data_IF_152954191204
#
_entry.id   IF_152954191204
#
_cell.length_a   1.000
_cell.length_b   1.000
_cell.length_c   1.000
_cell.angle_alpha   90.00
_cell.angle_beta   90.00
_cell.angle_gamma   90.00
#
_symmetry.space_group_name_H-M   'P 1'
#
loop_
_entity.id
_entity.type
_entity.pdbx_description
1 polymer ?
#
# COMPACT_ATOMS: atom_id res chain seq x y z
N UNK A 1 14.15 10.79 -6.68
CA UNK A 1 14.68 10.97 -5.43
C UNK A 1 16.49 10.62 -5.36
N UNK A 2 16.98 9.33 -6.31
CA UNK A 2 18.28 9.12 -6.16
C UNK A 2 19.44 10.54 -6.53
N UNK A 3 18.73 10.93 -7.92
CA UNK A 3 19.59 12.28 -8.14
C UNK A 3 19.79 13.05 -6.51
N UNK A 4 19.25 13.49 -6.08
CA UNK A 4 19.31 14.37 -4.61
C UNK A 4 20.79 13.77 -4.32
N UNK A 5 20.41 12.44 -3.57
CA UNK A 5 21.40 12.04 -3.09
C UNK A 5 22.74 11.72 -3.43
N UNK A 6 22.64 11.88 -4.53
CA UNK A 6 24.19 11.84 -5.48
C UNK A 6 24.81 13.22 -5.44
N UNK A 7 23.99 14.22 -5.49
CA UNK A 7 24.54 15.80 -5.12
C UNK A 7 24.72 15.67 -4.09
N UNK A 8 24.21 15.27 -3.09
CA UNK A 8 24.84 15.37 -1.61
C UNK A 8 26.20 14.87 -1.48
N UNK A 9 26.25 13.49 -2.29
CA UNK A 9 27.64 12.99 -1.31
C UNK A 9 28.79 13.84 -2.47
N UNK A 10 28.51 13.92 -3.68
CA UNK A 10 29.67 14.97 -4.81
C UNK A 10 29.82 16.23 -3.47
N UNK A 11 28.75 16.92 -2.71
CA UNK A 11 29.07 18.32 -1.96
C UNK A 11 30.17 17.94 -0.84
N UNK A 12 29.58 16.70 -0.16
CA UNK A 12 30.34 16.25 0.70
C UNK A 12 31.81 15.65 1.07
N UNK A 13 32.26 15.44 -1.01
CA UNK A 13 33.23 14.34 -1.46
C UNK A 13 34.06 15.62 -1.66
N UNK A 14 33.58 17.36 -1.83
CA UNK A 14 34.19 18.57 -2.66
C UNK A 14 35.03 19.19 -1.46
N UNK A 15 34.05 19.26 0.12
CA UNK A 15 34.39 19.60 1.26
C UNK A 15 35.07 18.89 1.78
N UNK A 16 35.64 17.83 1.96
CA UNK A 16 36.74 17.28 2.48
C UNK A 16 38.07 17.04 1.61
N UNK A 17 37.82 16.99 0.16
CA UNK A 17 38.73 17.81 -0.52
C UNK A 17 39.23 19.25 0.08
N UNK A 18 38.58 20.32 0.14
CA UNK A 18 38.88 21.37 0.83
C UNK A 18 39.34 21.26 1.95
N UNK A 19 38.97 20.78 2.23
CA UNK A 19 39.58 20.39 3.91
C UNK A 19 41.04 19.67 4.54
N UNK A 20 41.11 18.87 3.46
CA UNK A 20 42.26 18.09 3.29
C UNK A 20 43.45 18.89 2.52
N UNK A 21 43.14 20.02 1.81
CA UNK A 21 43.66 21.21 1.26
C UNK A 21 44.41 22.40 1.95
N UNK A 22 43.08 22.57 2.78
CA UNK A 22 43.72 23.51 3.54
C UNK A 22 44.63 23.53 4.83
N UNK A 23 44.77 22.07 5.49
CA UNK A 23 45.73 21.29 6.03
C UNK A 23 46.98 21.27 5.66
N UNK A 24 47.60 21.18 4.57
CA UNK A 24 48.63 21.66 3.96
C UNK A 24 49.32 22.83 3.62
N UNK A 25 48.40 24.04 3.89
CA UNK A 25 48.88 25.26 3.97
C UNK A 25 49.40 25.81 4.89
N UNK A 26 49.26 24.97 6.27
CA UNK A 26 49.36 25.36 7.97
C UNK A 26 51.06 25.38 7.93
N UNK A 27 51.70 24.39 8.01
CA UNK A 27 53.30 23.81 7.96
C UNK A 27 53.75 25.14 7.29
N UNK A 28 53.88 25.56 6.02
CA UNK A 28 54.77 26.50 5.42
C UNK A 28 55.16 27.56 5.86
N UNK A 29 54.21 28.57 6.94
CA UNK A 29 54.07 29.69 7.19
C UNK A 29 55.41 29.81 8.46
N UNK A 30 55.46 28.44 9.04
CA UNK A 30 56.74 28.52 10.65
C UNK A 30 58.13 28.44 10.07
N UNK A 31 58.37 27.83 9.01
CA UNK A 31 59.53 27.82 8.50
C UNK A 31 60.23 29.22 7.74
N UNK A 32 59.21 29.61 7.01
CA UNK A 32 59.44 31.38 6.27
C UNK A 32 59.51 32.43 7.55
N UNK A 33 58.64 32.71 8.76
CA UNK A 33 59.14 33.30 9.59
C UNK A 33 60.10 33.08 10.81
N UNK A 34 60.27 32.27 10.49
CA UNK A 34 61.94 31.73 11.37
C UNK A 34 63.29 32.49 10.45
N UNK A 35 62.76 31.92 9.42
CA UNK A 35 64.30 32.51 8.35
C UNK A 35 64.36 33.84 8.46
N UNK A 36 63.10 34.62 8.25
CA UNK A 36 63.09 36.38 8.30
C UNK A 36 63.75 36.93 9.34
N UNK A 37 63.56 36.41 10.91
CA UNK A 37 64.13 36.69 11.83
C UNK A 37 65.19 36.50 11.87
N UNK A 38 65.45 35.32 11.38
CA UNK A 38 67.40 35.03 11.31
C UNK A 38 68.06 36.13 10.38
N UNK A 39 67.44 36.52 9.00
CA UNK A 39 67.95 37.51 8.17
C UNK A 39 67.93 38.87 9.02
N UNK A 40 66.93 39.36 9.67
CA UNK A 40 66.82 40.45 10.13
C UNK A 40 67.97 40.53 11.44
N UNK A 41 68.09 39.63 12.52
CA UNK A 41 69.10 39.65 12.93
C UNK A 41 70.78 39.74 12.90
N UNK A 42 70.96 39.23 11.36
CA UNK A 42 71.95 39.29 10.58
C UNK A 42 72.27 40.73 10.15
N UNK A 43 71.47 41.07 9.90
CA UNK A 43 71.42 43.29 9.18
C UNK A 43 71.61 43.67 10.91
N UNK A 44 71.55 43.09 11.44
CA UNK A 44 71.26 44.43 13.07
C UNK A 44 72.99 43.92 13.53
N UNK A 45 73.42 42.86 13.41
CA UNK A 45 74.63 42.58 13.90
C UNK A 45 75.48 43.24 12.60
N UNK A 46 75.12 43.54 11.43
CA UNK A 46 76.39 44.09 10.52
C UNK A 46 76.42 45.30 10.71
N UNK A 47 75.44 46.60 10.61
CA UNK A 47 75.03 47.57 11.52
C UNK A 47 75.65 47.82 12.12
N UNK A 48 75.12 47.31 13.55
CA UNK A 48 76.25 47.58 14.75
C UNK A 48 78.10 47.38 14.54
N UNK A 49 77.98 46.75 13.43
CA UNK A 49 79.91 46.56 13.26
C UNK A 49 79.85 48.21 12.24
N UNK A 50 79.28 48.32 11.72
CA UNK A 50 78.76 49.75 10.91
C UNK A 50 79.25 50.78 11.67
N UNK A 51 78.34 50.75 13.16
CA UNK A 51 78.45 51.83 13.88
C UNK A 51 79.73 52.12 14.97
N UNK A 52 80.46 50.75 15.09
CA UNK A 52 81.62 50.54 16.11
C UNK A 52 81.00 50.36 17.51
N UNK A 53 79.62 49.64 16.95
CA UNK A 53 79.36 49.46 18.58
C UNK A 53 80.25 47.83 19.00
N UNK A 54 80.32 47.32 17.86
CA UNK A 54 81.02 45.98 18.41
C UNK A 54 82.13 45.76 17.09
N UNK A 55 82.87 44.65 17.74
CA UNK A 55 84.60 44.71 16.84
C UNK A 55 84.05 43.51 15.88
N UNK A 56 85.19 43.22 14.50
CA UNK A 56 84.43 42.14 13.49
C UNK A 56 84.93 40.74 14.03
N UNK A 57 85.85 41.06 15.38
CA UNK A 57 86.03 39.62 16.17
C UNK A 57 84.94 39.04 16.47
N UNK A 58 84.04 40.30 17.72
CA UNK A 58 82.47 39.79 18.06
C UNK A 58 81.62 39.81 16.83
N UNK A 59 81.35 40.24 15.88
CA UNK A 59 80.37 39.93 15.09
C UNK A 59 81.09 38.73 14.47
N UNK A 60 82.07 38.02 14.10
CA UNK A 60 82.47 36.65 13.54
C UNK A 60 81.53 35.39 14.61
N UNK A 61 81.67 35.96 16.21
CA UNK A 61 81.40 35.19 17.46
C UNK A 61 80.04 35.07 17.52
N UNK A 62 79.26 36.23 17.13
CA UNK A 62 77.79 36.63 17.41
C UNK A 62 77.00 35.69 15.89
N UNK A 63 77.76 35.78 14.76
CA UNK A 63 77.10 35.31 13.60
C UNK A 63 77.52 33.24 14.10
N UNK A 64 78.47 32.94 14.48
CA UNK A 64 78.50 31.72 14.67
C UNK A 64 77.24 31.60 15.51
N UNK A 65 77.34 31.94 17.31
CA UNK A 65 76.27 31.84 17.90
C UNK A 65 75.12 31.76 17.37
N UNK A 66 74.37 32.72 16.40
CA UNK A 66 73.13 33.10 15.79
C UNK A 66 72.99 32.05 14.23
N UNK A 67 73.85 31.57 14.34
CA UNK A 67 73.79 30.30 13.02
C UNK A 67 73.67 28.81 14.50
N UNK A 68 74.14 28.69 15.47
CA UNK A 68 73.72 27.26 16.01
C UNK A 68 72.50 27.61 16.68
N UNK A 69 71.90 28.59 17.03
CA UNK A 69 70.65 28.76 17.85
C UNK A 69 69.80 28.53 16.23
N UNK A 70 69.62 29.01 15.41
CA UNK A 70 69.21 28.93 14.76
C UNK A 70 68.65 27.16 13.75
N UNK A 71 69.95 26.54 14.28
CA UNK A 71 70.25 25.14 13.73
C UNK A 71 69.30 24.35 15.09
N UNK A 72 69.51 25.07 16.22
CA UNK A 72 69.12 24.16 17.53
C UNK A 72 67.63 24.27 17.78
N UNK A 73 67.47 25.48 17.49
CA UNK A 73 65.70 25.87 17.63
C UNK A 73 64.78 25.17 16.76
N UNK A 74 65.73 25.11 15.27
CA UNK A 74 64.83 24.15 14.18
C UNK A 74 65.40 22.84 14.63
N UNK A 75 64.46 22.30 15.28
CA UNK A 75 64.20 20.71 15.55
C UNK A 75 64.15 20.24 14.22
N UNK A 76 65.31 19.36 14.07
CA UNK A 76 65.70 18.21 12.65
C UNK A 76 64.98 18.86 11.31
N UNK A 77 65.79 19.43 10.45
CA UNK A 77 64.80 19.57 8.89
C UNK A 77 64.72 18.64 8.39
N UNK A 78 65.42 17.59 8.68
CA UNK A 78 64.75 16.26 8.02
C UNK A 78 63.89 15.38 8.80
N UNK A 79 63.27 16.11 9.93
CA UNK A 79 61.83 15.22 10.52
C UNK A 79 60.95 16.47 10.39
N UNK A 80 60.71 15.52 8.61
CA UNK A 80 59.33 16.10 8.38
C UNK A 80 58.85 15.22 9.32
N UNK A 81 57.11 15.70 10.26
CA UNK A 81 56.28 14.63 10.59
C UNK A 81 55.59 14.49 9.35
N UNK A 82 55.85 13.52 8.87
CA UNK A 82 54.80 12.58 8.14
C UNK A 82 53.88 12.13 8.45
N UNK A 83 52.63 13.19 8.51
CA UNK A 83 51.53 12.99 8.38
C UNK A 83 51.30 12.72 6.84
N UNK A 84 50.72 10.83 7.13
CA UNK A 84 50.24 9.93 6.23
C UNK A 84 49.02 10.57 5.85
N UNK A 85 48.93 11.60 4.24
CA UNK A 85 47.77 11.65 4.28
C UNK A 85 46.47 10.68 4.39
N UNK A 86 45.56 10.61 5.07
CA UNK A 86 44.40 9.61 4.97
C UNK A 86 44.01 9.67 3.68
N UNK A 87 44.88 8.60 2.94
CA UNK A 87 44.54 8.63 1.37
C UNK A 87 42.87 8.60 1.06
N UNK A 88 42.76 9.57 0.04
CA UNK A 88 41.60 9.65 -0.58
C UNK A 88 40.35 7.76 -0.54
N UNK A 89 41.52 6.57 -0.46
CA UNK A 89 40.91 5.68 0.22
C UNK A 89 40.12 5.37 1.02
N UNK A 90 39.94 5.54 2.07
CA UNK A 90 39.29 6.48 3.37
C UNK A 90 37.52 6.27 2.91
N UNK A 91 37.48 7.74 2.10
CA UNK A 91 36.42 7.90 1.62
C UNK A 91 35.51 7.75 1.13
N UNK A 92 36.69 6.91 -0.05
CA UNK A 92 36.15 6.34 -1.18
C UNK A 92 35.72 5.02 -0.52
N UNK A 93 36.56 4.22 0.49
CA UNK A 93 35.49 2.88 0.76
C UNK A 93 34.36 3.12 1.42
N UNK A 94 33.94 4.30 1.78
CA UNK A 94 33.33 4.29 3.00
C UNK A 94 31.70 5.29 1.98
N UNK A 95 31.94 5.65 0.32
CA UNK A 95 31.25 6.18 -0.25
C UNK A 95 30.74 4.82 -1.18
N UNK A 96 31.65 4.00 -1.51
CA UNK A 96 31.25 2.28 -1.69
C UNK A 96 30.34 1.79 -1.49
N UNK A 97 30.62 1.39 -0.07
CA UNK A 97 29.98 0.44 0.78
C UNK A 97 28.97 0.86 1.14
N UNK A 98 28.64 2.36 1.12
CA UNK A 98 27.01 3.25 1.75
C UNK A 98 26.55 2.97 0.30
N UNK A 99 26.81 3.23 -1.45
CA UNK A 99 25.91 2.79 -2.21
C UNK A 99 25.82 1.56 -3.04
N UNK A 100 26.61 0.29 -2.32
CA UNK A 100 26.20 -1.11 -2.11
C UNK A 100 25.04 -0.85 -1.23
N UNK A 101 25.33 -0.23 -0.05
CA UNK A 101 24.27 -0.73 1.31
C UNK A 101 23.16 -0.09 0.59
N UNK A 102 22.59 0.80 0.03
CA UNK A 102 21.26 1.60 -0.27
C UNK A 102 21.28 0.31 -1.21
N UNK A 103 22.03 0.41 -2.73
CA UNK A 103 21.65 -0.74 -3.73
C UNK A 103 21.33 -1.82 -3.01
N UNK A 104 21.39 -2.58 -2.50
CA UNK A 104 20.98 -3.85 -1.30
C UNK A 104 19.29 -3.25 -0.68
N UNK A 105 19.53 -2.13 0.36
CA UNK A 105 18.43 -1.88 0.77
C UNK A 105 16.95 -1.69 0.08
N UNK A 106 17.03 -0.78 -0.97
CA UNK A 106 15.94 -0.26 -2.06
C UNK A 106 15.69 -1.56 -3.09
N UNK A 107 16.07 -2.30 -2.52
CA UNK A 107 15.64 -4.06 -3.38
C UNK A 107 16.31 -4.10 -5.18
N UNK A 108 16.31 -2.91 -5.51
CA UNK A 108 16.63 -2.87 -6.76
C UNK A 108 17.32 -4.13 -7.34
N UNK A 109 17.99 -4.84 -6.91
CA UNK A 109 18.46 -6.00 -7.24
C UNK A 109 17.72 -7.20 -7.63
N UNK A 110 16.58 -7.15 -6.81
CA UNK A 110 15.64 -8.00 -6.46
C UNK A 110 14.55 -7.74 -8.08
N UNK A 111 14.31 -6.51 -8.45
CA UNK A 111 13.64 -5.84 -9.54
C UNK A 111 14.31 -6.04 -10.46
N UNK A 112 15.80 -5.87 -10.85
CA UNK A 112 16.17 -6.35 -11.91
C UNK A 112 16.65 -8.31 -12.11
N UNK A 113 16.53 -9.05 -11.08
CA UNK A 113 16.63 -10.48 -11.04
C UNK A 113 15.23 -11.20 -11.39
N UNK A 114 13.76 -9.89 -11.13
CA UNK A 114 12.59 -10.15 -11.82
C UNK A 114 12.98 -10.31 -12.88
N UNK A 115 13.09 -9.07 -13.36
CA UNK A 115 13.04 -8.60 -14.64
C UNK A 115 13.54 -9.62 -15.94
N UNK A 116 14.86 -9.81 -15.27
CA UNK A 116 15.14 -11.46 -15.82
C UNK A 116 14.45 -12.61 -16.32
N UNK A 117 14.35 -12.80 -15.21
CA UNK A 117 13.32 -14.06 -14.78
C UNK A 117 11.87 -14.13 -15.03
N UNK A 118 11.11 -12.52 -15.77
CA UNK A 118 10.45 -12.47 -16.68
C UNK A 118 9.97 -13.02 -18.03
N UNK A 119 11.55 -12.16 -18.58
CA UNK A 119 11.83 -12.98 -19.87
C UNK A 119 12.26 -14.63 -19.92
N UNK A 120 12.72 -15.37 -19.21
CA UNK A 120 13.13 -16.99 -19.70
C UNK A 120 11.07 -17.39 -18.77
N UNK A 121 10.34 -16.66 -18.49
CA UNK A 121 8.97 -17.17 -18.20
C UNK A 121 7.87 -16.89 -19.01
N UNK A 122 7.75 -15.99 -20.39
CA UNK A 122 7.78 -16.00 -21.48
C UNK A 122 6.77 -16.81 -22.56
N UNK A 123 8.34 -17.70 -23.22
CA UNK A 123 8.26 -18.77 -23.66
C UNK A 123 7.17 -19.96 -23.02
N UNK A 124 7.37 -19.98 -21.81
CA UNK A 124 6.38 -20.74 -20.76
C UNK A 124 5.21 -20.67 -20.40
N UNK A 125 4.96 -18.90 -20.47
CA UNK A 125 3.83 -18.45 -20.29
C UNK A 125 2.79 -18.36 -21.92
N UNK A 126 3.46 -18.31 -22.99
CA UNK A 126 3.42 -18.17 -24.08
C UNK A 126 2.61 -19.51 -24.86
N UNK A 127 3.43 -20.65 -24.18
CA UNK A 127 3.18 -22.05 -24.54
C UNK A 127 1.66 -22.65 -23.42
N UNK A 128 1.83 -22.10 -22.09
CA UNK A 128 0.30 -22.55 -21.33
C UNK A 128 -0.82 -21.59 -22.18
N UNK A 129 -0.64 -20.62 -22.54
CA UNK A 129 -1.85 -19.61 -23.49
C UNK A 129 -2.05 -20.44 -24.86
N UNK A 130 -1.23 -21.23 -25.51
CA UNK A 130 -1.51 -22.06 -26.73
C UNK A 130 -1.95 -23.49 -25.92
N UNK A 131 -2.32 -23.43 -25.05
CA UNK A 131 -2.73 -24.59 -24.33
C UNK A 131 -2.06 -26.03 -23.85
N UNK A 132 -1.23 -25.71 -23.40
CA UNK A 132 -0.02 -26.67 -23.16
C UNK A 132 0.07 -26.74 -21.67
N UNK A 133 -0.82 -27.80 -21.06
CA UNK A 133 -0.77 -27.82 -19.57
C UNK A 133 0.29 -28.18 -18.95
N UNK A 134 1.35 -28.35 -19.73
CA UNK A 134 2.71 -28.91 -18.66
C UNK A 134 3.20 -27.73 -18.60
N UNK A 135 2.64 -26.75 -19.12
CA UNK A 135 3.37 -25.22 -19.07
C UNK A 135 2.51 -24.37 -17.84
N UNK A 136 1.84 -25.16 -17.43
CA UNK A 136 0.81 -24.55 -16.30
C UNK A 136 1.80 -23.82 -15.27
N UNK A 137 1.48 -23.04 -14.37
CA UNK A 137 2.08 -22.54 -13.16
C UNK A 137 1.77 -23.57 -12.03
N UNK A 138 2.28 -24.55 -11.40
CA UNK A 138 2.37 -25.41 -10.62
C UNK A 138 2.49 -24.84 -9.37
N UNK A 139 3.02 -24.04 -8.66
CA UNK A 139 3.17 -22.84 -7.37
C UNK A 139 2.43 -21.63 -7.42
N UNK A 140 2.21 -21.18 -6.41
CA UNK A 140 1.51 -20.21 -5.98
C UNK A 140 2.75 -19.19 -6.83
N UNK A 141 3.52 -18.97 -5.79
CA UNK A 141 5.08 -18.37 -6.87
C UNK A 141 5.07 -18.52 -8.28
N UNK A 142 5.09 -19.51 -8.82
CA UNK A 142 5.15 -19.66 -10.80
C UNK A 142 3.74 -18.66 -10.56
N UNK A 143 2.90 -18.59 -10.46
CA UNK A 143 1.68 -18.09 -10.72
C UNK A 143 1.77 -16.90 -10.67
N UNK A 144 2.09 -16.13 -9.50
CA UNK A 144 2.51 -14.74 -9.41
C UNK A 144 3.91 -14.09 -10.58
N UNK A 145 5.18 -15.30 -11.13
CA UNK A 145 5.79 -15.11 -12.06
C UNK A 145 5.36 -14.82 -13.17
N UNK A 146 4.57 -15.85 -13.72
CA UNK A 146 3.42 -15.83 -14.61
C UNK A 146 2.48 -14.52 -15.01
N UNK A 147 2.33 -14.11 -13.84
CA UNK A 147 1.05 -13.32 -13.92
C UNK A 147 2.18 -11.28 -14.14
N UNK A 148 3.30 -11.44 -13.50
CA UNK A 148 4.23 -10.42 -13.76
C UNK A 148 4.49 -10.48 -15.33
N UNK A 149 5.32 -11.51 -16.12
CA UNK A 149 5.21 -11.56 -16.91
C UNK A 149 4.19 -11.05 -18.42
N UNK A 150 2.96 -11.43 -17.64
CA UNK A 150 1.91 -11.27 -18.43
C UNK A 150 1.66 -9.68 -18.52
N UNK A 151 1.93 -9.43 -17.12
CA UNK A 151 1.72 -8.09 -16.80
C UNK A 151 2.69 -7.05 -17.59
N UNK A 152 3.59 -7.59 -17.62
CA UNK A 152 5.22 -6.81 -18.79
C UNK A 152 4.64 -6.98 -20.09
N UNK A 153 4.18 -8.17 -20.54
CA UNK A 153 4.10 -7.80 -21.91
C UNK A 153 2.64 -7.00 -22.16
N UNK A 154 1.82 -6.82 -21.64
CA UNK A 154 0.61 -5.91 -21.26
C UNK A 154 0.76 -4.63 -21.09
N UNK A 155 2.00 -4.04 -20.93
CA UNK A 155 2.67 -2.97 -21.30
C UNK A 155 2.86 -2.38 -22.39
N UNK A 156 3.47 -3.16 -23.48
CA UNK A 156 4.05 -3.14 -24.93
C UNK A 156 3.23 -3.30 -25.70
N UNK A 157 1.88 -4.04 -25.55
CA UNK A 157 1.00 -5.14 -26.49
C UNK A 157 -0.27 -5.05 -25.67
N UNK A 158 -0.62 -4.37 -25.62
CA UNK A 158 -2.43 -4.33 -24.55
C UNK A 158 -3.16 -4.91 -25.13
N UNK A 159 -3.58 -6.05 -24.34
CA UNK A 159 -5.07 -7.18 -25.33
C UNK A 159 -6.18 -7.24 -24.30
N UNK A 160 -7.10 -7.34 -24.61
CA UNK A 160 -8.68 -7.28 -23.48
C UNK A 160 -8.68 -8.85 -22.78
N UNK A 161 -7.87 -9.78 -23.63
CA UNK A 161 -8.42 -11.27 -23.20
C UNK A 161 -7.06 -11.42 -22.37
N UNK A 162 -6.21 -10.95 -22.88
CA UNK A 162 -4.96 -11.03 -21.82
C UNK A 162 -5.17 -10.05 -20.32
N UNK A 163 -5.85 -8.96 -20.45
CA UNK A 163 -6.06 -8.12 -19.28
C UNK A 163 -7.11 -8.91 -18.51
N UNK A 164 -7.87 -9.70 -18.90
CA UNK A 164 -8.67 -10.28 -18.16
C UNK A 164 -8.07 -11.71 -17.74
N UNK A 165 -7.50 -11.84 -18.31
CA UNK A 165 -6.59 -13.53 -17.61
C UNK A 165 -6.00 -13.06 -16.49
N UNK A 166 -4.76 -12.05 -16.98
CA UNK A 166 -4.30 -11.65 -15.83
C UNK A 166 -5.16 -10.74 -14.22
N UNK A 167 -6.17 -10.47 -14.81
CA UNK A 167 -7.17 -10.16 -13.48
C UNK A 167 -7.52 -12.01 -12.56
N UNK A 168 -8.07 -12.65 -13.80
CA UNK A 168 -8.40 -14.33 -13.06
C UNK A 168 -7.27 -14.79 -12.64
N UNK A 169 -5.84 -14.13 -12.86
CA UNK A 169 -4.43 -14.95 -11.88
C UNK A 169 -4.42 -14.03 -10.54
N UNK A 170 -4.78 -12.95 -10.74
CA UNK A 170 -4.67 -12.01 -9.86
C UNK A 170 -5.72 -12.84 -8.67
N UNK A 171 -6.75 -12.96 -8.76
CA UNK A 171 -8.12 -13.71 -8.33
C UNK A 171 -7.77 -14.61 -7.59
N UNK A 172 -7.04 -15.96 -8.29
CA UNK A 172 -6.17 -16.74 -7.72
C UNK A 172 -5.47 -16.70 -6.90
N UNK A 173 -4.88 -15.88 -7.00
CA UNK A 173 -3.49 -14.43 -6.00
C UNK A 173 -3.91 -14.02 -4.99
N UNK A 174 -5.72 -14.09 -4.47
CA UNK A 174 -6.21 -13.15 -3.95
C UNK A 174 -5.93 -12.01 -3.62
N UNK A 175 -5.43 -10.99 -4.80
CA UNK A 175 -5.00 -10.05 -5.09
C UNK A 175 -6.48 -8.98 -6.17
N UNK A 176 -7.44 -8.82 -4.84
CA UNK A 176 -8.69 -7.94 -5.64
C UNK A 176 -8.83 -7.01 -6.16
N UNK A 177 -7.63 -6.33 -5.93
CA UNK A 177 -7.50 -4.56 -6.69
C UNK A 177 -6.84 -4.46 -7.55
N UNK A 178 -5.66 -5.41 -7.62
CA UNK A 178 -5.62 -5.80 -9.14
C UNK A 178 -6.17 -6.58 -10.17
N UNK A 179 -7.06 -7.19 -9.51
CA UNK A 179 -7.66 -7.75 -10.42
C UNK A 179 -8.78 -7.61 -10.98
N UNK A 180 -9.32 -6.34 -10.13
CA UNK A 180 -10.07 -5.38 -10.44
C UNK A 180 -10.24 -4.34 -11.59
N UNK A 181 -8.88 -3.47 -11.27
CA UNK A 181 -7.83 -2.85 -12.38
C UNK A 181 -7.74 -3.90 -13.41
N UNK A 182 -7.45 -5.12 -13.62
CA UNK A 182 -6.93 -5.29 -14.83
C UNK A 182 -8.30 -5.75 -15.85
N UNK A 183 -9.48 -6.50 -14.73
CA UNK A 183 -10.78 -6.46 -15.78
C UNK A 183 -11.17 -5.22 -16.08
N UNK A 184 -11.28 -3.45 -15.60
CA UNK A 184 -11.15 -2.49 -15.67
C UNK A 184 -10.79 -2.42 -16.81
N UNK A 185 -9.65 -2.65 -17.01
CA UNK A 185 -8.58 -2.58 -18.37
C UNK A 185 -9.40 -3.08 -19.75
N UNK A 186 -9.41 -4.49 -19.07
CA UNK A 186 -10.12 -5.87 -20.05
C UNK A 186 -11.29 -5.24 -20.81
N UNK A 187 -12.14 -4.23 -19.89
CA UNK A 187 -13.43 -3.98 -20.22
C UNK A 187 -13.69 -2.59 -20.62
N UNK A 188 -12.37 -1.38 -20.82
CA UNK A 188 -12.57 -0.71 -21.91
C UNK A 188 -11.89 -0.57 -23.20
N UNK A 189 -11.29 -1.46 -23.17
CA UNK A 189 -11.02 -1.89 -24.51
C UNK A 189 -11.90 -3.22 -25.20
N UNK A 190 -12.93 -3.85 -24.73
CA UNK A 190 -13.76 -4.77 -25.35
C UNK A 190 -15.05 -4.77 -24.21
N UNK A 191 -16.15 -3.73 -24.17
CA UNK A 191 -17.33 -3.78 -23.42
C UNK A 191 -18.22 -4.61 -23.66
N UNK A 192 -18.13 -5.13 -24.72
CA UNK A 192 -19.43 -6.55 -24.83
C UNK A 192 -18.68 -8.02 -25.26
N UNK A 193 -17.30 -7.82 -25.11
CA UNK A 193 -16.61 -9.24 -24.72
C UNK A 193 -17.27 -9.73 -23.46
N UNK A 194 -18.28 -10.73 -23.45
CA UNK A 194 -19.39 -11.04 -22.54
C UNK A 194 -18.51 -11.82 -21.71
N UNK A 195 -17.66 -13.17 -22.15
CA UNK A 195 -16.69 -13.93 -21.49
C UNK A 195 -16.15 -12.90 -20.50
N UNK A 196 -15.53 -11.97 -20.85
CA UNK A 196 -14.60 -10.84 -19.48
C UNK A 196 -15.89 -10.26 -18.71
N UNK A 197 -16.87 -10.12 -19.28
CA UNK A 197 -17.74 -9.35 -18.70
C UNK A 197 -18.52 -10.62 -17.19
N UNK A 198 -18.19 -11.39 -17.89
CA UNK A 198 -19.13 -12.69 -16.75
C UNK A 198 -17.37 -12.85 -15.63
N UNK A 199 -16.45 -12.65 -16.15
CA UNK A 199 -15.32 -12.84 -15.09
C UNK A 199 -14.91 -11.44 -14.41
N UNK A 200 -14.97 -10.30 -15.01
CA UNK A 200 -15.28 -9.03 -14.48
C UNK A 200 -16.81 -9.24 -12.69
N UNK A 201 -17.69 -9.78 -13.41
CA UNK A 201 -18.76 -9.52 -12.68
C UNK A 201 -18.92 -10.04 -11.28
N UNK A 202 -17.74 -11.44 -11.36
CA UNK A 202 -17.32 -11.92 -10.53
C UNK A 202 -16.59 -11.62 -9.61
N UNK A 203 -15.53 -10.92 -9.76
CA UNK A 203 -14.05 -9.80 -9.06
C UNK A 203 -14.89 -8.79 -8.49
N UNK A 204 -16.47 -8.14 -8.53
CA UNK A 204 -17.30 -7.03 -8.11
C UNK A 204 -18.11 -7.68 -7.38
N UNK A 205 -18.59 -9.03 -7.67
CA UNK A 205 -19.12 -9.99 -6.92
C UNK A 205 -17.83 -10.03 -5.15
N UNK A 206 -16.93 -10.39 -5.59
CA UNK A 206 -16.02 -10.77 -4.38
C UNK A 206 -15.60 -9.07 -3.53
N UNK A 207 -15.71 -8.29 -4.26
CA UNK A 207 -15.57 -7.38 -3.50
C UNK A 207 -16.37 -6.62 -2.57
N UNK A 208 -18.05 -7.29 -3.33
CA UNK A 208 -19.09 -6.67 -1.95
C UNK A 208 -19.59 -5.12 -1.89
N UNK A 209 -19.18 -4.25 -2.31
CA UNK A 209 -20.23 -3.03 -2.06
C UNK A 209 -21.06 -2.85 -2.86
N UNK A 210 -22.22 -2.25 -2.44
CA UNK A 210 -23.42 -1.89 -3.20
C UNK A 210 -23.17 -1.60 -4.79
N UNK A 211 -22.03 -0.61 -5.35
CA UNK A 211 -21.94 0.07 -6.05
C UNK A 211 -21.49 -0.99 -6.95
N UNK A 212 -20.75 -1.74 -6.55
CA UNK A 212 -19.81 -3.16 -7.60
C UNK A 212 -20.96 -4.03 -7.90
N UNK A 213 -21.40 -4.45 -6.80
CA UNK A 213 -22.67 -5.50 -6.82
C UNK A 213 -24.16 -5.07 -8.17
N UNK A 214 -24.48 -3.54 -8.28
CA UNK A 214 -24.94 -2.86 -9.15
C UNK A 214 -24.65 -2.67 -10.38
N UNK A 215 -23.25 -2.81 -10.64
CA UNK A 215 -22.28 -2.84 -11.93
C UNK A 215 -22.32 -4.49 -12.19
N UNK A 216 -21.91 -5.57 -11.44
CA UNK A 216 -22.35 -6.96 -11.82
C UNK A 216 -23.43 -7.26 -12.09
N UNK A 217 -24.34 -6.68 -11.55
CA UNK A 217 -26.19 -7.21 -12.46
C UNK A 217 -26.05 -6.81 -13.65
N UNK A 218 -25.98 -5.38 -13.73
CA UNK A 218 -26.06 -4.44 -15.24
C UNK A 218 -25.40 -5.28 -16.18
N UNK A 219 -23.59 -6.11 -15.65
CA UNK A 219 -22.52 -6.85 -16.67
C UNK A 219 -23.83 -8.06 -16.67
N UNK A 220 -23.83 -8.39 -16.26
CA UNK A 220 -24.86 -10.20 -15.97
C UNK A 220 -26.30 -10.38 -17.05
N UNK A 221 -26.81 -8.95 -16.51
CA UNK A 221 -27.59 -8.51 -17.28
C UNK A 221 -27.44 -8.21 -18.92
N UNK A 222 -26.23 -8.31 -19.52
CA UNK A 222 -26.24 -7.75 -20.80
C UNK A 222 -25.44 -9.18 -21.27
N UNK A 223 -24.59 -9.73 -20.55
CA UNK A 223 -24.46 -11.37 -20.65
C UNK A 223 -25.60 -12.11 -20.90
N UNK A 224 -26.55 -12.04 -20.54
CA UNK A 224 -28.17 -12.73 -20.45
C UNK A 224 -28.78 -12.41 -21.69
N UNK A 225 -28.26 -10.95 -21.65
CA UNK A 225 -29.48 -10.54 -23.35
C UNK A 225 -28.91 -11.34 -24.66
N UNK A 226 -27.57 -11.44 -24.75
CA UNK A 226 -26.72 -12.50 -25.80
C UNK A 226 -26.89 -14.01 -25.39
N UNK A 227 -27.07 -14.05 -24.09
CA UNK A 227 -27.34 -15.95 -23.95
C UNK A 227 -28.50 -15.52 -22.72
N UNK A 228 -29.67 -16.03 -23.13
CA UNK A 228 -30.40 -15.80 -21.60
C UNK A 228 -30.46 -17.09 -21.41
N UNK A 229 -29.97 -18.45 -21.86
CA UNK A 229 -29.64 -19.83 -21.39
C UNK A 229 -28.42 -19.69 -20.64
N UNK A 230 -27.53 -18.88 -20.13
CA UNK A 230 -26.56 -19.06 -19.47
C UNK A 230 -27.10 -19.14 -17.98
N UNK A 231 -26.90 -20.45 -17.43
CA UNK A 231 -26.88 -21.19 -16.18
C UNK A 231 -25.78 -20.39 -15.32
N UNK A 232 -24.91 -20.37 -15.99
CA UNK A 232 -24.04 -19.46 -14.82
C UNK A 232 -23.99 -18.01 -14.53
N UNK A 233 -24.00 -16.88 -15.58
CA UNK A 233 -24.78 -15.72 -15.46
C UNK A 233 -25.82 -16.09 -14.65
N UNK A 234 -26.87 -16.65 -15.09
CA UNK A 234 -28.18 -16.65 -13.79
C UNK A 234 -27.74 -16.89 -12.29
N UNK A 235 -26.46 -17.98 -12.12
CA UNK A 235 -26.35 -18.32 -11.21
C UNK A 235 -25.42 -16.78 -9.85
N UNK A 236 -24.65 -16.40 -10.82
CA UNK A 236 -24.25 -15.19 -10.59
C UNK A 236 -24.86 -13.97 -10.02
N UNK A 237 -26.27 -14.18 -11.03
CA UNK A 237 -27.19 -12.96 -10.61
C UNK A 237 -27.93 -12.90 -9.26
N UNK A 238 -27.97 -14.52 -9.07
CA UNK A 238 -28.77 -14.66 -7.88
C UNK A 238 -27.75 -14.62 -7.11
N UNK A 239 -26.22 -14.68 -6.73
CA UNK A 239 -26.00 -14.12 -5.49
C UNK A 239 -25.79 -13.02 -5.19
N UNK A 240 -25.65 -11.68 -6.61
CA UNK A 240 -25.86 -10.35 -6.57
C UNK A 240 -27.24 -10.02 -5.86
N UNK A 241 -28.16 -10.35 -6.49
CA UNK A 241 -29.67 -9.91 -5.46
C UNK A 241 -29.16 -10.45 -4.22
N UNK A 242 -28.89 -11.49 -3.97
CA UNK A 242 -28.76 -12.51 -1.98
C UNK A 242 -27.87 -11.74 -1.30
N UNK A 243 -26.70 -11.25 -1.85
CA UNK A 243 -25.89 -10.43 -1.27
C UNK A 243 -26.67 -8.61 -1.22
N UNK A 244 -27.45 -8.48 -2.08
CA UNK A 244 -28.24 -6.82 -2.08
C UNK A 244 -29.76 -7.21 -1.14
N UNK A 245 -30.17 -8.12 -0.65
CA UNK A 245 -31.23 -8.78 0.15
C UNK A 245 -32.07 -8.95 -0.48
N UNK A 246 -32.19 -8.57 -2.12
CA UNK A 246 -33.48 -9.16 -3.05
C UNK A 246 -33.56 -10.98 -2.81
N UNK A 247 -34.03 -11.40 -1.69
CA UNK A 247 -34.22 -12.56 -2.01
C UNK A 247 -34.72 -13.46 -2.96
N UNK A 248 -36.17 -12.79 -3.24
CA UNK A 248 -37.42 -13.21 -4.20
C UNK A 248 -36.23 -13.12 -6.21
N UNK A 249 -35.73 -12.18 -6.13
CA UNK A 249 -35.00 -12.35 -7.38
C UNK A 249 -33.86 -13.12 -7.44
N UNK A 250 -33.21 -13.33 -6.44
CA UNK A 250 -31.59 -14.52 -6.02
C UNK A 250 -32.50 -15.76 -6.19
N UNK A 251 -33.83 -16.19 -5.04
CA UNK A 251 -34.71 -17.21 -5.64
C UNK A 251 -34.96 -17.59 -6.93
N UNK A 252 -35.82 -17.08 -7.61
CA UNK A 252 -35.46 -16.83 -8.96
C UNK A 252 -34.66 -17.09 -10.25
N UNK A 253 -33.54 -16.32 -9.64
CA UNK A 253 -32.43 -16.77 -10.69
C UNK A 253 -31.89 -17.82 -10.41
N UNK A 254 -31.88 -18.00 -9.06
CA UNK A 254 -31.54 -19.89 -9.24
C UNK A 254 -32.08 -20.92 -9.67
N UNK A 255 -33.34 -20.91 -9.66
CA UNK A 255 -34.43 -21.91 -10.01
C UNK A 255 -34.09 -22.24 -11.21
N UNK A 256 -34.09 -20.66 -12.17
CA UNK A 256 -33.35 -20.61 -13.70
C UNK A 256 -32.43 -21.30 -13.94
N UNK A 257 -31.08 -20.89 -13.14
CA UNK A 257 -29.54 -21.58 -13.02
C UNK A 257 -30.00 -22.75 -12.99
N UNK A 258 -30.71 -23.42 -11.96
CA UNK A 258 -30.55 -25.30 -11.81
C UNK A 258 -31.66 -25.71 -13.38
N UNK A 259 -32.82 -24.86 -13.56
CA UNK A 259 -33.27 -25.48 -14.65
C UNK A 259 -32.35 -26.00 -16.26
N UNK A 260 -31.42 -25.35 -16.45
CA UNK A 260 -30.96 -24.95 -17.39
C UNK A 260 -29.16 -25.83 -16.90
N UNK A 261 -29.05 -26.06 -15.85
CA UNK A 261 -27.45 -27.17 -15.51
C UNK A 261 -27.41 -28.09 -15.67
N UNK A 262 -27.07 -29.16 -15.90
CA UNK A 262 -26.92 -30.83 -15.60
C UNK A 262 -26.97 -30.80 -13.83
N UNK A 263 -27.62 -31.91 -13.98
CA UNK A 263 -26.95 -32.60 -11.91
C UNK A 263 -26.14 -32.92 -11.67
N UNK A 264 -25.23 -32.92 -12.68
CA UNK A 264 -23.91 -33.48 -12.28
C UNK A 264 -23.45 -32.72 -12.39
N UNK A 265 -23.27 -31.07 -12.86
CA UNK A 265 -21.94 -29.78 -12.41
C UNK A 265 -21.73 -30.01 -10.93
N UNK A 266 -20.89 -29.66 -10.82
CA UNK A 266 -20.25 -29.52 -9.44
C UNK A 266 -20.72 -28.18 -8.65
N UNK A 267 -21.21 -27.44 -9.78
CA UNK A 267 -22.39 -26.10 -8.57
C UNK A 267 -23.57 -26.51 -8.33
N UNK A 268 -24.54 -27.32 -9.09
CA UNK A 268 -25.64 -27.53 -8.70
C UNK A 268 -26.03 -27.48 -7.50
N UNK A 269 -25.75 -28.75 -6.42
CA UNK A 269 -25.99 -28.67 -4.95
C UNK A 269 -25.71 -27.04 -4.05
N UNK A 270 -24.51 -26.77 -4.83
CA UNK A 270 -24.58 -25.23 -3.97
C UNK A 270 -25.01 -24.26 -4.36
N UNK A 271 -25.62 -24.40 -5.91
CA UNK A 271 -27.08 -23.06 -6.21
C UNK A 271 -28.37 -23.61 -5.67
N UNK A 272 -28.46 -24.95 -5.16
CA UNK A 272 -30.04 -25.45 -4.69
C UNK A 272 -29.75 -25.61 -3.18
N UNK A 273 -28.82 -25.18 -2.49
CA UNK A 273 -28.76 -24.78 -1.04
C UNK A 273 -28.65 -22.72 -0.80
N UNK A 274 -28.63 -22.56 -1.79
CA UNK A 274 -28.70 -21.40 -1.90
C UNK A 274 -30.01 -20.42 -2.14
N UNK A 275 -30.66 -21.54 -3.27
CA UNK A 275 -32.01 -21.35 -3.69
C UNK A 275 -32.88 -22.00 -2.21
N UNK A 276 -32.75 -22.78 -1.63
CA UNK A 276 -33.54 -22.92 -0.45
C UNK A 276 -33.35 -22.18 0.44
N UNK A 277 -32.15 -21.13 0.84
CA UNK A 277 -31.86 -19.89 1.89
C UNK A 277 -32.38 -18.79 1.51
N UNK A 278 -32.53 -19.06 -0.31
CA UNK A 278 -33.02 -16.87 -0.48
C UNK A 278 -35.02 -17.56 -0.25
N UNK A 279 -35.19 -18.88 -0.45
CA UNK A 279 -36.67 -19.39 -0.19
C UNK A 279 -37.27 -18.74 0.69
N UNK A 280 -36.21 -19.35 2.36
CA UNK A 280 -36.50 -19.23 3.82
C UNK A 280 -36.43 -17.98 4.15
N UNK A 281 -35.64 -16.88 3.39
CA UNK A 281 -35.50 -15.63 3.56
C UNK A 281 -36.69 -14.62 2.80
N UNK A 282 -37.39 -14.95 1.68
CA UNK A 282 -38.31 -14.59 1.38
C UNK A 282 -39.82 -14.85 1.71
N UNK A 283 -39.57 -15.93 2.14
CA UNK A 283 -40.73 -16.39 3.02
C UNK A 283 -41.17 -16.05 4.43
N UNK A 284 -39.92 -15.27 4.89
CA UNK A 284 -40.20 -14.84 5.93
C UNK A 284 -40.09 -16.03 7.48
N UNK A 285 -39.83 -17.11 6.93
CA UNK A 285 -39.52 -18.10 7.78
C UNK A 285 -38.03 -17.91 8.40
N UNK A 286 -37.00 -17.19 7.83
CA UNK A 286 -36.04 -16.04 8.77
C UNK A 286 -36.35 -14.78 9.10
N UNK A 287 -36.46 -14.37 9.85
CA UNK A 287 -36.67 -13.02 10.54
C UNK A 287 -34.91 -12.32 9.47
N UNK A 288 -35.57 -11.50 8.93
CA UNK A 288 -34.67 -10.43 8.74
C UNK A 288 -34.86 -8.93 8.73
N UNK A 289 -33.65 -8.16 8.94
CA UNK A 289 -33.75 -6.78 8.71
C UNK A 289 -33.11 -6.17 7.89
N UNK A 290 -33.53 -5.18 6.84
CA UNK A 290 -31.91 -4.72 5.60
C UNK A 290 -32.21 -3.55 5.99
N UNK A 291 -30.72 -2.64 6.59
CA UNK A 291 -30.90 -1.54 7.16
C UNK A 291 -30.05 -0.74 6.15
N UNK A 292 -30.25 -0.29 5.15
CA UNK A 292 -29.28 0.68 4.45
C UNK A 292 -29.07 2.14 5.57
N UNK A 293 -27.67 1.92 5.66
CA UNK A 293 -26.92 3.49 6.23
C UNK A 293 -26.06 4.03 5.29
N UNK A 294 -26.46 5.50 5.08
CA UNK A 294 -26.11 6.64 4.73
C UNK A 294 -25.47 7.26 5.97
N UNK A 295 -24.64 8.68 5.48
CA UNK A 295 -24.72 9.47 6.02
C UNK A 295 -24.44 11.34 5.58
N UNK A 296 -24.66 12.10 6.38
CA UNK A 296 -25.13 13.50 5.86
C UNK A 296 -23.78 14.39 4.96
N UNK A 297 -24.20 14.88 4.23
CA UNK A 297 -22.93 15.52 3.96
C UNK A 297 -22.29 16.50 4.17
N UNK A 298 -22.69 16.80 5.81
CA UNK A 298 -22.14 17.78 7.08
C UNK A 298 -21.11 16.31 7.34
N UNK A 299 -21.65 15.25 7.84
CA UNK A 299 -20.95 14.25 8.49
C UNK A 299 -19.88 13.73 7.46
N UNK A 300 -20.23 13.58 5.99
CA UNK A 300 -19.21 13.02 5.17
C UNK A 300 -18.27 14.06 5.04
N UNK A 301 -17.78 14.92 5.50
CA UNK A 301 -16.21 15.71 5.70
C UNK A 301 -15.83 15.54 6.52
N UNK A 302 -16.02 14.83 7.85
CA UNK A 302 -15.68 14.73 8.75
C UNK A 302 -15.39 13.37 9.09
N UNK A 303 -15.56 12.24 7.91
CA UNK A 303 -15.33 10.96 8.02
C UNK A 303 -13.60 10.69 8.03
N UNK A 304 -13.53 10.42 9.00
CA UNK A 304 -12.15 9.05 8.95
C UNK A 304 -11.92 7.96 7.69
N UNK A 305 -10.84 7.64 6.82
CA UNK A 305 -10.39 7.01 5.54
C UNK A 305 -11.03 5.71 6.02
N UNK A 306 -11.35 5.18 7.23
CA UNK A 306 -11.49 3.65 7.46
C UNK A 306 -12.46 3.69 9.06
N UNK A 307 -13.45 3.34 8.57
CA UNK A 307 -14.61 3.22 10.02
C UNK A 307 -15.18 1.83 10.36
N UNK A 308 -15.66 1.81 11.80
CA UNK A 308 -16.47 0.84 11.84
C UNK A 308 -17.95 1.57 12.05
N UNK A 309 -18.67 0.71 11.43
CA UNK A 309 -20.31 0.56 11.75
C UNK A 309 -20.76 -0.16 12.44
N UNK A 310 -21.28 0.12 13.51
CA UNK A 310 -22.12 -0.42 14.58
C UNK A 310 -23.60 -0.54 14.29
N UNK A 311 -23.87 -1.50 13.66
CA UNK A 311 -25.78 -1.65 13.75
C UNK A 311 -26.05 -2.05 14.91
N UNK A 312 -27.35 -2.22 15.44
CA UNK A 312 -27.81 -1.99 16.38
C UNK A 312 -29.65 -2.06 16.43
N UNK A 313 -29.95 -3.36 17.43
CA UNK A 313 -31.27 -3.24 17.25
C UNK A 313 -31.87 -3.63 18.91
N UNK A 314 -32.61 -2.06 19.79
CA UNK A 314 -33.00 -2.59 20.85
C UNK A 314 -34.16 -2.38 20.79
N UNK A 315 -34.99 -3.40 21.92
CA UNK A 315 -35.92 -2.92 22.56
C UNK A 315 -36.61 -1.57 22.54
N UNK A 316 -37.84 -0.71 21.87
CA UNK A 316 -38.11 0.37 22.75
C UNK A 316 -38.41 0.58 23.65
N UNK A 317 -39.30 -0.74 24.78
CA UNK A 317 -39.49 -0.87 26.18
C UNK A 317 -38.50 -0.68 27.06
N UNK A 318 -37.27 -0.70 26.69
CA UNK A 318 -36.37 -0.88 27.58
C UNK A 318 -35.79 -1.92 28.17
N UNK A 319 -34.06 -2.16 27.51
CA UNK A 319 -33.19 -2.79 27.74
C UNK A 319 -31.77 -2.58 27.32
N UNK A 320 -30.96 -2.89 28.37
CA UNK A 320 -29.89 -2.32 29.12
C UNK A 320 -28.80 -2.93 27.18
N UNK A 321 -28.89 -3.91 26.83
CA UNK A 321 -28.18 -5.07 25.79
C UNK A 321 -29.02 -4.59 24.08
N UNK A 322 -28.41 -5.01 23.04
CA UNK A 322 -29.12 -4.87 21.98
C UNK A 322 -29.70 -6.14 22.05
N UNK A 323 -30.70 -6.53 21.31
CA UNK A 323 -31.37 -7.23 20.70
C UNK A 323 -30.60 -8.27 19.47
N UNK A 324 -29.65 -7.24 18.58
CA UNK A 324 -29.09 -7.46 17.59
C UNK A 324 -28.07 -6.64 17.41
N UNK A 325 -26.78 -7.31 17.31
CA UNK A 325 -25.95 -6.09 17.16
C UNK A 325 -24.88 -6.69 15.88
N UNK A 326 -24.16 -5.72 14.94
CA UNK A 326 -23.41 -6.30 13.77
C UNK A 326 -22.35 -5.11 13.89
N UNK A 327 -21.46 -5.62 13.30
CA UNK A 327 -20.18 -4.49 13.10
C UNK A 327 -19.37 -5.01 11.91
N UNK A 328 -19.30 -3.64 10.72
CA UNK A 328 -18.52 -4.01 9.25
C UNK A 328 -17.51 -2.68 9.41
N UNK A 329 -16.07 -2.93 9.17
CA UNK A 329 -15.84 -2.11 8.37
C UNK A 329 -16.26 -1.41 7.42
N UNK A 330 -15.79 -0.15 7.03
CA UNK A 330 -16.59 0.81 5.73
C UNK A 330 -15.25 1.73 5.56
N UNK A 331 -15.29 2.29 4.06
CA UNK A 331 -14.52 3.22 3.83
C UNK A 331 -15.02 3.89 3.09
N UNK A 332 -16.99 3.93 2.57
CA UNK A 332 -17.50 4.91 1.96
C UNK A 332 -18.89 4.42 2.68
N UNK A 333 -19.61 5.59 1.80
CA UNK A 333 -21.11 5.02 1.98
C UNK A 333 -22.73 5.81 0.66
N UNK A 334 -23.36 5.07 0.62
CA UNK A 334 -24.12 4.25 1.37
C UNK A 334 -23.67 2.62 1.63
N UNK A 335 -24.45 2.12 2.41
CA UNK A 335 -23.53 0.80 2.80
C UNK A 335 -25.43 -0.09 3.49
N UNK A 336 -25.72 -1.36 2.54
CA UNK A 336 -26.51 -2.47 3.05
C UNK A 336 -26.42 -3.57 4.13
N UNK A 337 -27.35 -3.43 5.37
CA UNK A 337 -26.75 -4.52 6.05
C UNK A 337 -27.98 -5.27 6.45
N UNK A 338 -27.55 -6.70 6.68
CA UNK A 338 -28.78 -7.61 6.81
C UNK A 338 -28.45 -8.00 8.04
N UNK A 339 -29.74 -8.05 8.79
CA UNK A 339 -29.68 -8.73 10.10
C UNK A 339 -30.19 -9.49 10.21
N UNK A 340 -30.23 -10.73 11.04
CA UNK A 340 -30.93 -11.93 11.28
C UNK A 340 -31.01 -12.39 12.49
N UNK A 341 -31.84 -13.15 13.36
CA UNK A 341 -31.87 -13.82 14.55
C UNK A 341 -30.46 -14.51 15.15
N UNK A 342 -29.43 -14.65 14.08
CA UNK A 342 -27.97 -14.97 14.32
C UNK A 342 -27.06 -14.03 14.94
N UNK A 343 -27.31 -13.01 14.75
CA UNK A 343 -27.16 -11.59 15.05
C UNK A 343 -27.41 -10.94 16.41
N UNK A 344 -27.86 -11.86 17.33
CA UNK A 344 -28.30 -11.73 18.21
C UNK A 344 -27.01 -12.22 19.78
N UNK A 345 -27.24 -11.13 20.70
CA UNK A 345 -26.25 -11.53 21.59
C UNK A 345 -26.39 -12.06 22.23
N UNK A 346 -28.22 -12.72 22.58
CA UNK A 346 -28.71 -13.91 23.63
C UNK A 346 -29.46 -14.62 23.41
N UNK A 347 -29.01 -16.06 23.81
CA UNK A 347 -29.91 -16.66 23.16
C UNK A 347 -31.67 -17.14 22.74
N UNK A 348 -32.05 -15.82 23.79
CA UNK A 348 -33.20 -15.68 24.27
C UNK A 348 -34.34 -14.55 23.67
N UNK A 349 -33.15 -13.51 23.30
CA UNK A 349 -33.76 -12.25 23.01
C UNK A 349 -32.94 -12.08 21.46
N UNK A 350 -33.80 -11.99 20.45
CA UNK A 350 -33.82 -12.00 19.35
C UNK A 350 -34.76 -11.26 18.15
N UNK A 351 -34.06 -10.63 16.71
CA UNK A 351 -35.20 -10.35 16.35
C UNK A 351 -36.48 -10.72 15.97
N UNK A 352 -37.15 -11.96 16.01
CA UNK A 352 -37.78 -12.38 15.64
C UNK A 352 -38.73 -12.48 16.32
N UNK A 353 -38.06 -12.45 18.05
CA UNK A 353 -38.83 -12.25 19.86
C UNK A 353 -39.30 -11.30 19.95
N UNK A 354 -38.83 -10.15 19.67
CA UNK A 354 -39.24 -8.08 19.56
C UNK A 354 -40.51 -8.09 19.40
N UNK A 355 -41.56 -7.44 19.49
CA UNK A 355 -43.05 -6.37 18.82
C UNK A 355 -42.06 -5.73 18.04
N UNK A 356 -41.47 -4.86 18.37
CA UNK A 356 -40.67 -3.50 17.44
C UNK A 356 -39.60 -3.31 17.81
N UNK A 357 -38.85 -2.74 16.80
CA UNK A 357 -37.63 -2.64 16.87
C UNK A 357 -36.91 -1.21 16.73
N UNK A 358 -36.05 -0.45 17.88
CA UNK A 358 -35.28 0.49 17.81
C UNK A 358 -33.80 0.40 17.02
N UNK A 359 -33.60 0.89 15.46
CA UNK A 359 -32.58 0.63 15.11
C UNK A 359 -31.72 2.35 15.65
N UNK A 360 -30.52 1.88 15.29
CA UNK A 360 -29.83 3.05 15.49
C UNK A 360 -28.05 2.12 15.17
N UNK A 361 -27.73 3.71 14.22
CA UNK A 361 -26.39 3.19 13.86
C UNK A 361 -25.21 4.32 14.40
N UNK A 362 -23.89 3.60 14.65
CA UNK A 362 -22.85 4.63 15.19
C UNK A 362 -21.46 3.99 14.43
N UNK A 363 -21.37 5.41 13.92
CA UNK A 363 -19.61 5.37 13.18
C UNK A 363 -18.89 5.65 13.97
N UNK A 364 -17.81 4.95 13.93
CA UNK A 364 -16.46 4.93 15.11
C UNK A 364 -15.36 4.19 14.30
N UNK A 365 -14.16 5.18 14.75
CA UNK A 365 -13.00 4.61 14.48
C UNK A 365 -12.84 4.22 15.91
N UNK A 366 -12.88 3.62 16.62
CA UNK A 366 -12.44 2.52 17.81
C UNK A 366 -13.20 0.70 17.50
N UNK A 367 -12.79 0.19 17.96
CA UNK A 367 -12.91 -1.44 17.87
C UNK A 367 -14.44 -2.03 18.49
N UNK A 368 -14.54 -1.38 19.93
CA UNK A 368 -15.44 -1.34 20.89
C UNK A 368 -16.86 -0.31 20.26
N UNK A 369 -18.01 -0.72 20.86
CA UNK A 369 -19.05 -0.54 20.70
C UNK A 369 -19.61 0.28 21.43
N UNK A 370 -18.83 0.84 22.42
CA UNK A 370 -18.87 2.05 23.40
C UNK A 370 -19.03 3.19 22.81
N UNK A 371 -19.58 4.34 23.58
CA UNK A 371 -20.03 5.99 23.37
C UNK A 371 -18.85 6.36 23.35
N UNK A 372 -18.29 7.03 22.51
CA UNK A 372 -17.01 7.88 22.39
C UNK A 372 -17.23 9.48 21.59
N UNK A 373 -16.70 10.35 21.93
CA UNK A 373 -16.76 11.61 22.06
C UNK A 373 -15.83 11.10 20.51
N UNK A 374 -16.44 12.29 19.36
CA UNK A 374 -16.13 12.30 17.99
C UNK A 374 -16.32 11.19 17.10
N UNK A 375 -17.52 10.09 17.84
CA UNK A 375 -17.99 9.15 16.83
C UNK A 375 -19.09 10.02 16.25
N UNK A 376 -19.66 9.24 15.40
CA UNK A 376 -21.19 9.86 14.60
C UNK A 376 -22.06 9.06 14.58
N UNK A 377 -23.72 9.11 14.89
CA UNK A 377 -24.46 8.42 15.07
C UNK A 377 -25.88 8.41 14.63
N UNK A 378 -26.19 8.15 13.97
CA UNK A 378 -28.27 8.26 13.63
C UNK A 378 -28.95 8.15 14.76
N UNK A 379 -29.65 9.20 14.61
CA UNK A 379 -30.81 8.91 15.47
C UNK A 379 -31.73 7.45 15.60
N UNK A 380 -32.36 6.92 16.59
CA UNK A 380 -32.99 5.71 16.73
C UNK A 380 -34.48 6.30 15.81
N UNK A 381 -34.77 5.22 14.99
CA UNK A 381 -35.64 4.72 14.40
C UNK A 381 -36.56 3.97 15.01
N UNK A 382 -37.85 4.35 14.98
CA UNK A 382 -38.49 3.05 15.44
C UNK A 382 -39.61 1.94 14.32
N UNK A 383 -39.27 1.09 14.53
CA UNK A 383 -40.15 0.18 13.38
C UNK A 383 -40.72 -0.95 13.96
N UNK A 384 -41.75 -1.37 13.15
CA UNK A 384 -42.91 -2.56 13.63
C UNK A 384 -42.02 -3.62 13.00
N UNK A 385 -42.16 -5.28 13.93
CA UNK A 385 -41.61 -6.40 13.66
C UNK A 385 -42.09 -6.33 12.15
N UNK A 386 -41.69 -6.75 10.65
CA UNK A 386 -41.95 -7.04 9.59
C UNK A 386 -40.64 -7.82 8.93
N UNK A 387 -40.60 -8.91 8.71
CA UNK A 387 -39.86 -9.92 7.68
C UNK A 387 -39.21 -9.25 6.71
N UNK A 388 -38.23 -8.95 6.19
CA UNK A 388 -37.83 -8.49 5.10
C UNK A 388 -38.11 -7.22 5.52
N UNK A 389 -38.13 -6.30 6.09
CA UNK A 389 -38.08 -4.93 6.45
C UNK A 389 -37.06 -4.47 5.59
N UNK A 390 -37.17 -3.56 5.10
CA UNK A 390 -36.37 -2.57 4.13
C UNK A 390 -36.38 -1.33 5.11
N UNK A 391 -35.33 -0.77 5.48
CA UNK A 391 -35.77 0.64 5.97
C UNK A 391 -34.05 1.57 5.46
N UNK A 392 -34.11 2.94 5.40
CA UNK A 392 -33.05 3.90 5.49
C UNK A 392 -32.78 4.53 6.74
N UNK A 393 -31.26 4.47 7.19
CA UNK A 393 -30.82 5.56 8.56
C UNK A 393 -29.71 6.32 7.75
N UNK A 394 -29.91 7.63 8.68
CA UNK A 394 -28.89 8.81 8.13
C UNK A 394 -27.86 8.93 9.49
N UNK A 395 -26.81 8.96 9.32
CA UNK A 395 -25.84 9.57 10.43
C UNK A 395 -25.90 11.11 10.16
N UNK A 396 -26.04 11.53 11.08
CA UNK A 396 -26.59 13.20 10.74
C UNK A 396 -25.85 14.28 12.36
N UNK A 397 -25.42 13.35 13.30
CA UNK A 397 -25.14 13.60 14.62
C UNK A 397 -23.84 13.42 14.63
N UNK A 398 -22.74 14.55 15.59
CA UNK A 398 -21.45 13.44 15.97
C UNK A 398 -21.89 13.94 17.55
N UNK A 399 -20.83 13.06 18.05
CA UNK A 399 -21.28 13.02 19.77
C UNK A 399 -19.77 13.59 19.92
N UNK A 400 -20.39 14.60 21.20
CA UNK A 400 -19.74 15.75 21.57
C UNK A 400 -18.36 15.20 22.73
#
# INVERSE_FOLDING_TARGET
MWYAMIALLLVLAIFLLWLARRQIWESWTLEQANKEIYESRLLELEEDLGQGLISEKELMLAKKELKKTFVTDVHDPDSAVSIKPVGFIVPSILIAVLAVGIYVYDGSWVQQQRSDEATEILPKLSEWLLGDMEAAPETRDDMWTYALGLRQRLMDNPDANAWSLYGRMMMQLEQLEQALDAFSKSYEMEPNNYSNLMSYSQALIVSGTDQELNRAARFLGNVLQENPQNPEALGLLGIVNFERADFERAAQAWEMALMLMDENDSRYSSIQNSLEQARERADGSVMTLVVTIDISETMRNELAPVNNVFLFVRDPDGGSAPIAVTRQRVTDFPITITLTDSDAMLDNVNLSSAESWLVQARVTTGDTMDRRSGDMEARPVLVEKESGRQMRIVITEMIP
#
